data_IF_276117280171
#
_entry.id   IF_276117280171
#
_cell.length_a   1.000
_cell.length_b   1.000
_cell.length_c   1.000
_cell.angle_alpha   90.00
_cell.angle_beta   90.00
_cell.angle_gamma   90.00
#
_symmetry.space_group_name_H-M   'P 1'
#
loop_
_entity.id
_entity.type
_entity.pdbx_description
1 polymer ?
#
# COMPACT_ATOMS: atom_id res chain seq x y z
N UNK A 1 -8.24 9.85 -0.71
CA UNK A 1 -7.64 8.15 -0.16
C UNK A 1 -8.57 7.40 1.02
N UNK A 2 -9.41 8.45 2.39
CA UNK A 2 -10.59 7.18 2.47
C UNK A 2 -11.81 6.93 1.30
N UNK A 3 -12.29 8.38 0.68
CA UNK A 3 -13.10 7.22 -0.50
C UNK A 3 -12.53 6.10 -1.27
N UNK A 4 -11.30 5.67 -1.50
CA UNK A 4 -10.91 4.91 -2.59
C UNK A 4 -10.98 3.38 -1.64
N UNK A 5 -11.20 3.47 -0.49
CA UNK A 5 -11.39 2.56 0.20
C UNK A 5 -12.58 2.00 0.82
N UNK A 6 -13.42 3.11 1.05
CA UNK A 6 -14.45 2.60 0.97
C UNK A 6 -15.27 2.28 0.39
N UNK A 7 -14.78 2.63 -1.03
CA UNK A 7 -15.96 1.82 -2.50
C UNK A 7 -15.70 0.12 -3.13
N UNK A 8 -14.35 -0.07 -2.38
CA UNK A 8 -13.64 -1.22 -2.27
C UNK A 8 -12.37 -1.10 -1.06
N UNK A 9 -12.38 -2.25 -0.39
CA UNK A 9 -11.44 -2.66 0.40
C UNK A 9 -10.17 -2.75 0.39
N UNK A 10 -9.95 -3.70 -0.95
CA UNK A 10 -9.45 -5.19 -1.60
C UNK A 10 -8.37 -4.28 -2.55
N UNK A 11 -6.83 -4.61 -1.95
CA UNK A 11 -5.56 -3.97 -2.49
C UNK A 11 -4.96 -5.45 -3.01
N UNK A 12 -4.38 -5.19 -4.64
CA UNK A 12 -3.77 -6.33 -5.24
C UNK A 12 -2.36 -6.14 -4.78
N UNK A 13 -1.69 -6.92 -3.74
CA UNK A 13 0.14 -6.85 -3.70
C UNK A 13 0.53 -7.36 -4.67
N UNK A 14 0.92 -6.94 -5.84
CA UNK A 14 0.95 -7.18 -7.32
C UNK A 14 2.94 -7.13 -7.49
N UNK A 15 3.15 -8.81 -8.53
CA UNK A 15 4.52 -8.54 -9.16
C UNK A 15 4.16 -7.98 -10.42
N UNK A 16 5.60 -7.73 -11.13
CA UNK A 16 5.71 -6.91 -12.35
C UNK A 16 4.61 -8.06 -13.54
N UNK A 17 4.99 -9.16 -12.91
CA UNK A 17 4.62 -10.36 -13.73
C UNK A 17 2.98 -10.67 -13.71
N UNK A 18 1.84 -10.29 -12.52
CA UNK A 18 0.96 -10.24 -12.51
C UNK A 18 0.42 -9.22 -12.34
N UNK A 19 0.84 -7.56 -12.63
CA UNK A 19 0.07 -6.82 -13.08
C UNK A 19 -0.56 -6.24 -13.33
N UNK A 20 -0.60 -6.76 -15.05
CA UNK A 20 -1.86 -6.58 -15.84
C UNK A 20 -3.02 -7.77 -15.28
N UNK A 21 -2.92 -8.60 -14.70
CA UNK A 21 -4.16 -9.66 -14.03
C UNK A 21 -4.30 -8.50 -12.82
N UNK A 22 -3.85 -8.16 -12.02
CA UNK A 22 -4.38 -7.37 -11.00
C UNK A 22 -5.07 -6.12 -11.41
N UNK A 23 -4.61 -4.79 -12.30
CA UNK A 23 -5.28 -3.92 -13.00
C UNK A 23 -6.63 -4.51 -13.50
N UNK A 24 -7.19 -5.73 -13.81
CA UNK A 24 -8.02 -6.06 -14.85
C UNK A 24 -9.12 -6.69 -13.85
N UNK A 25 -8.68 -6.28 -12.81
CA UNK A 25 -9.69 -7.34 -11.37
C UNK A 25 -10.36 -6.16 -10.57
N UNK A 26 -11.20 -6.58 -9.48
CA UNK A 26 -12.10 -5.85 -8.68
C UNK A 26 -11.22 -4.71 -8.02
N UNK A 27 -10.05 -5.25 -7.11
CA UNK A 27 -9.16 -4.61 -6.43
C UNK A 27 -9.58 -2.72 -6.52
N UNK A 28 -9.28 -1.99 -5.46
CA UNK A 28 -9.25 -0.45 -5.65
C UNK A 28 -7.82 0.28 -6.12
N UNK A 29 -7.08 -0.61 -5.66
CA UNK A 29 -5.60 0.21 -5.76
C UNK A 29 -5.00 -1.38 -5.92
N UNK A 30 -3.48 -1.07 -6.56
CA UNK A 30 -2.31 -1.83 -6.63
C UNK A 30 -1.28 -1.68 -5.84
N UNK A 31 -0.63 -2.32 -4.96
CA UNK A 31 0.39 -2.16 -4.69
C UNK A 31 1.63 -2.76 -5.22
N UNK A 32 2.70 -1.93 -6.17
CA UNK A 32 3.49 -2.81 -7.00
C UNK A 32 4.70 -3.15 -5.81
N UNK A 33 4.96 -4.58 -5.94
CA UNK A 33 5.94 -4.84 -4.76
C UNK A 33 7.17 -5.43 -5.39
N UNK A 34 7.39 -5.55 -6.91
CA UNK A 34 8.80 -5.74 -8.05
C UNK A 34 8.79 -4.83 -8.59
N UNK A 35 9.69 -4.57 -9.07
CA UNK A 35 9.94 -3.90 -10.72
C UNK A 35 11.32 -3.22 -10.88
N UNK A 36 11.78 -3.49 -12.53
CA UNK A 36 12.78 -2.82 -12.73
C UNK A 36 12.82 -1.42 -13.32
N UNK A 37 13.37 -0.40 -13.12
CA UNK A 37 13.41 0.92 -13.75
C UNK A 37 12.94 1.03 -14.48
N UNK A 38 13.38 0.51 -16.12
CA UNK A 38 13.39 0.01 -17.20
C UNK A 38 12.07 -0.30 -17.27
N UNK A 39 11.55 -1.46 -16.57
CA UNK A 39 10.37 -1.54 -16.55
C UNK A 39 9.19 -0.91 -16.16
N UNK A 40 9.28 0.16 -15.49
CA UNK A 40 7.93 1.18 -14.85
C UNK A 40 8.10 2.28 -15.96
N UNK A 41 9.19 2.64 -16.45
CA UNK A 41 9.45 3.63 -18.08
C UNK A 41 8.39 3.05 -18.67
N UNK A 42 8.09 1.97 -19.40
CA UNK A 42 7.48 1.41 -20.32
C UNK A 42 6.05 1.98 -20.38
N UNK A 43 5.65 1.78 -21.83
CA UNK A 43 4.38 2.99 -21.91
C UNK A 43 3.28 1.55 -20.93
N UNK A 44 3.32 0.40 -21.26
CA UNK A 44 2.61 -0.30 -20.58
C UNK A 44 2.15 0.16 -19.27
N UNK A 45 3.14 0.40 -18.18
CA UNK A 45 2.86 0.47 -16.85
C UNK A 45 2.10 2.28 -16.91
N UNK A 46 2.38 2.97 -17.68
CA UNK A 46 1.57 4.45 -17.50
C UNK A 46 0.52 4.05 -17.82
N UNK A 47 0.01 3.06 -18.91
CA UNK A 47 -1.52 3.11 -19.36
C UNK A 47 -2.00 2.14 -18.03
N UNK A 48 -1.59 1.49 -17.75
CA UNK A 48 -1.85 0.92 -16.09
C UNK A 48 -2.12 1.53 -15.27
N UNK A 49 -1.47 2.30 -15.03
CA UNK A 49 -1.46 3.82 -13.44
C UNK A 49 -2.73 4.50 -14.03
N UNK A 50 -2.84 4.66 -14.97
CA UNK A 50 -4.14 5.47 -15.78
C UNK A 50 -5.32 4.96 -15.40
N UNK A 51 -5.73 3.44 -15.96
CA UNK A 51 -6.55 2.54 -15.60
C UNK A 51 -6.79 2.50 -13.80
N UNK A 52 -5.88 2.14 -13.41
CA UNK A 52 -6.00 1.97 -11.70
C UNK A 52 -4.79 2.57 -10.81
N UNK A 53 -4.84 2.96 -9.31
CA UNK A 53 -4.02 3.50 -9.09
C UNK A 53 -3.14 2.54 -8.66
N UNK A 54 -1.69 3.11 -8.93
CA UNK A 54 -0.45 2.47 -8.91
C UNK A 54 0.55 2.83 -7.62
N UNK A 55 0.62 2.33 -6.62
CA UNK A 55 1.77 2.81 -5.38
C UNK A 55 2.77 1.61 -5.35
N UNK A 56 3.63 1.93 -5.94
CA UNK A 56 5.08 1.73 -6.14
C UNK A 56 5.72 1.45 -5.22
N UNK A 57 6.25 0.37 -4.64
CA UNK A 57 7.20 -0.01 -3.21
C UNK A 57 8.46 0.35 -3.65
N UNK A 58 8.95 1.51 -3.44
CA UNK A 58 10.32 2.40 -3.51
C UNK A 58 11.62 1.46 -3.26
N UNK A 59 11.26 1.14 -2.11
CA UNK A 59 12.75 0.82 -1.56
C UNK A 59 13.08 -0.72 -2.29
N UNK A 60 12.44 -1.43 -3.06
CA UNK A 60 12.10 -2.62 -3.62
C UNK A 60 12.66 -2.82 -5.81
N UNK A 61 12.50 -1.35 -5.75
CA UNK A 61 13.26 -0.99 -7.20
C UNK A 61 14.32 -1.01 -7.47
N UNK A 62 14.30 -2.44 -8.33
CA UNK A 62 16.31 -2.31 -9.04
C UNK A 62 16.20 -1.50 -9.74
N UNK A 63 17.76 -0.75 -9.65
CA UNK A 63 18.01 -0.06 -10.73
C UNK A 63 17.92 1.49 -10.18
N UNK A 64 17.57 1.62 -9.01
CA UNK A 64 17.09 3.09 -8.30
C UNK A 64 17.29 3.16 -6.45
N UNK A 65 18.04 4.62 -6.30
CA UNK A 65 18.47 4.73 -5.51
C UNK A 65 17.29 4.54 -4.25
N UNK A 66 18.00 4.75 -3.18
CA UNK A 66 17.29 5.18 -1.79
C UNK A 66 17.46 6.72 -1.37
N UNK A 67 16.86 7.30 -1.90
CA UNK A 67 17.48 8.83 -1.89
C UNK A 67 16.02 9.77 -2.61
N UNK A 68 16.00 11.05 -1.71
CA UNK A 68 15.32 11.88 -2.22
C UNK A 68 15.28 12.23 -4.03
N UNK A 69 16.54 11.63 -4.46
CA UNK A 69 16.70 11.95 -6.12
C UNK A 69 15.93 11.26 -7.03
N UNK A 70 15.68 10.01 -6.03
CA UNK A 70 15.26 8.61 -6.60
C UNK A 70 13.89 9.17 -6.61
N UNK A 71 13.10 9.87 -5.82
CA UNK A 71 11.48 10.05 -5.72
C UNK A 71 11.11 11.22 -6.86
N UNK A 72 12.44 12.56 -7.02
CA UNK A 72 12.63 13.30 -7.94
C UNK A 72 12.29 12.55 -9.15
N UNK A 73 13.06 11.74 -9.50
CA UNK A 73 12.69 11.28 -11.56
C UNK A 73 11.81 10.35 -11.11
N UNK A 74 11.39 9.45 -10.22
CA UNK A 74 9.82 8.92 -10.08
C UNK A 74 8.70 9.94 -10.24
N UNK A 75 8.79 11.02 -10.29
CA UNK A 75 7.45 12.07 -10.08
C UNK A 75 7.60 12.09 -11.55
N UNK A 76 9.21 12.87 -12.06
CA UNK A 76 9.41 13.14 -13.74
C UNK A 76 9.32 12.58 -14.45
N UNK A 77 9.45 10.64 -14.67
CA UNK A 77 9.22 10.06 -15.94
C UNK A 77 8.45 9.30 -15.67
N UNK A 78 7.86 8.71 -14.91
CA UNK A 78 7.16 7.72 -14.11
C UNK A 78 6.03 7.72 -13.62
N UNK A 79 5.43 8.98 -12.95
CA UNK A 79 4.68 9.42 -12.08
C UNK A 79 3.56 7.96 -11.67
N UNK A 80 3.98 7.35 -10.92
CA UNK A 80 2.74 6.50 -10.44
C UNK A 80 1.71 7.49 -9.28
N UNK A 81 0.85 6.71 -9.39
CA UNK A 81 -0.54 7.70 -8.16
C UNK A 81 0.32 8.05 -6.83
N UNK A 82 1.23 6.80 -6.31
CA UNK A 82 1.70 6.85 -4.97
C UNK A 82 2.75 6.14 -4.96
N UNK A 83 3.45 6.05 -3.95
CA UNK A 83 4.36 5.30 -2.98
C UNK A 83 4.14 4.52 -1.74
N UNK A 84 5.03 3.08 -1.71
CA UNK A 84 4.73 2.86 -0.78
C UNK A 84 6.22 3.10 -0.26
N UNK A 85 6.88 3.02 1.08
CA UNK A 85 7.93 2.52 1.84
C UNK A 85 7.77 2.18 2.90
N UNK A 86 8.85 1.84 3.63
CA UNK A 86 9.28 1.58 5.37
C UNK A 86 10.13 3.03 5.49
N UNK A 87 11.04 3.51 4.71
CA UNK A 87 11.75 4.71 4.92
C UNK A 87 11.38 6.41 5.26
N UNK A 88 11.29 6.63 6.07
CA UNK A 88 10.76 8.65 6.50
C UNK A 88 11.04 9.16 5.16
N UNK A 89 12.27 8.71 5.40
CA UNK A 89 13.27 9.90 3.87
C UNK A 89 12.55 9.92 2.43
N UNK A 90 12.04 8.69 2.43
CA UNK A 90 11.37 8.73 1.02
C UNK A 90 9.98 9.01 0.85
N UNK A 91 9.05 8.85 2.22
CA UNK A 91 7.87 9.12 2.39
C UNK A 91 7.76 10.69 1.97
N UNK A 92 8.65 11.58 3.22
CA UNK A 92 8.64 13.44 3.47
C UNK A 92 9.02 13.38 1.83
N UNK A 93 9.89 12.94 0.98
CA UNK A 93 10.23 13.24 -0.09
C UNK A 93 9.20 13.63 -1.21
N UNK A 94 8.20 11.85 -1.19
CA UNK A 94 7.32 11.57 -1.84
C UNK A 94 6.01 12.76 -2.03
N UNK A 95 6.21 12.89 -0.80
CA UNK A 95 4.81 13.99 -0.17
C UNK A 95 5.04 15.64 -0.82
N UNK A 96 6.33 15.92 -0.44
CA UNK A 96 6.54 17.01 -1.33
C UNK A 96 6.41 17.33 -2.86
N UNK A 97 6.50 15.99 -3.20
CA UNK A 97 6.55 16.28 -4.53
C UNK A 97 4.90 15.78 -5.55
N UNK A 98 4.01 15.81 -4.42
CA UNK A 98 2.63 15.56 -4.43
C UNK A 98 2.25 14.06 -5.05
N UNK A 99 3.51 13.25 -4.70
CA UNK A 99 3.02 11.75 -4.66
C UNK A 99 1.95 11.14 -3.35
N UNK A 100 1.17 10.22 -3.35
CA UNK A 100 0.40 9.54 -2.51
C UNK A 100 1.30 8.99 -1.99
N UNK A 101 1.06 8.67 -0.78
CA UNK A 101 2.07 7.98 0.23
C UNK A 101 1.33 6.89 1.17
N UNK A 102 1.65 5.55 1.15
CA UNK A 102 1.70 4.58 1.87
C UNK A 102 2.59 4.19 2.61
N UNK A 103 2.82 4.04 4.38
CA UNK A 103 3.63 4.25 4.83
C UNK A 103 3.33 2.69 5.78
N UNK A 104 4.42 1.49 5.11
CA UNK A 104 4.73 0.29 5.91
C UNK A 104 4.98 0.11 7.17
N UNK A 105 4.23 -0.08 8.29
CA UNK A 105 4.93 -0.80 9.26
C UNK A 105 4.89 -2.18 9.94
N UNK A 106 6.58 -2.39 10.31
CA UNK A 106 6.09 -4.05 10.67
C UNK A 106 5.66 -3.70 12.63
N UNK A 107 4.75 -4.76 13.20
CA UNK A 107 4.44 -4.38 13.87
C UNK A 107 4.94 -6.14 15.14
N UNK A 108 5.35 -5.93 15.74
CA UNK A 108 6.53 -7.33 16.35
C UNK A 108 6.34 -7.23 17.81
N UNK A 109 6.60 -6.63 18.16
CA UNK A 109 6.28 -6.11 20.00
C UNK A 109 5.52 -4.56 20.33
N UNK A 110 5.60 -4.20 21.37
CA UNK A 110 5.08 -2.91 21.90
C UNK A 110 6.09 -2.38 21.88
N UNK A 111 7.46 -2.14 21.47
CA UNK A 111 8.26 -1.16 21.01
C UNK A 111 8.17 -0.76 19.76
N UNK A 112 8.02 -1.95 19.15
CA UNK A 112 7.74 -1.47 17.74
C UNK A 112 6.59 -0.45 17.43
N UNK A 113 5.20 -0.76 17.87
CA UNK A 113 4.04 -0.21 17.98
C UNK A 113 4.31 1.27 18.29
N UNK A 114 5.12 1.72 19.56
CA UNK A 114 5.88 2.66 19.99
C UNK A 114 5.85 3.73 18.84
N UNK A 115 6.96 3.12 17.99
CA UNK A 115 7.94 3.77 17.66
C UNK A 115 7.35 4.12 15.93
N UNK A 116 6.11 3.00 15.56
CA UNK A 116 5.27 3.45 14.72
C UNK A 116 4.73 4.61 14.69
N UNK A 117 3.93 4.83 15.46
CA UNK A 117 3.28 5.51 16.33
C UNK A 117 3.69 7.25 16.05
N UNK A 118 4.81 7.34 16.60
CA UNK A 118 5.45 8.38 16.59
C UNK A 118 6.09 8.66 15.09
N UNK A 119 6.58 7.32 14.62
CA UNK A 119 6.80 7.70 13.19
C UNK A 119 5.72 8.05 11.82
N UNK A 120 4.73 7.69 12.57
CA UNK A 120 3.78 8.26 11.33
C UNK A 120 3.11 9.32 11.79
N UNK A 121 3.09 9.89 13.17
CA UNK A 121 2.67 11.61 13.70
C UNK A 121 3.57 12.48 12.72
N UNK A 122 5.14 11.86 12.75
CA UNK A 122 5.83 13.11 11.95
C UNK A 122 6.07 12.70 10.58
N UNK A 123 5.38 11.59 9.79
CA UNK A 123 5.66 11.25 8.22
C UNK A 123 4.20 11.61 7.89
N UNK A 124 3.06 11.90 8.76
CA UNK A 124 1.81 12.31 8.33
C UNK A 124 1.73 11.51 6.88
N UNK A 125 1.72 10.38 6.68
CA UNK A 125 1.63 9.87 5.40
C UNK A 125 -0.16 9.40 5.13
N UNK A 126 -0.43 9.17 3.85
CA UNK A 126 -2.28 9.31 3.11
C UNK A 126 -2.86 8.02 3.35
N UNK A 127 -2.01 6.84 4.21
CA UNK A 127 -2.32 5.65 4.64
C UNK A 127 -0.99 4.71 5.36
N UNK A 128 -1.60 4.01 5.98
CA UNK A 128 -0.79 2.99 6.94
C UNK A 128 -0.94 1.75 6.68
N UNK A 129 0.11 1.08 6.45
CA UNK A 129 0.05 -0.52 5.86
C UNK A 129 0.94 -0.89 6.67
N UNK A 130 -0.37 -1.77 7.87
CA UNK A 130 0.19 -2.95 9.13
C UNK A 130 0.69 -4.27 8.51
N UNK A 131 1.52 -4.85 8.94
CA UNK A 131 2.14 -6.03 8.43
C UNK A 131 2.42 -6.54 9.88
N UNK A 132 2.17 -7.61 9.78
CA UNK A 132 1.51 -8.52 9.46
C UNK A 132 -0.11 -8.59 9.26
N UNK A 133 -0.85 -8.93 8.74
CA UNK A 133 -2.39 -9.08 8.85
C UNK A 133 -3.10 -9.61 10.22
N UNK A 134 -2.38 -10.88 10.65
CA UNK A 134 -2.62 -11.25 11.60
C UNK A 134 -2.54 -10.17 12.56
N UNK A 135 -2.29 -9.30 13.19
CA UNK A 135 -2.27 -8.26 14.46
C UNK A 135 -3.31 -7.39 14.10
N UNK A 136 -4.36 -7.74 13.50
CA UNK A 136 -5.67 -7.17 13.14
C UNK A 136 -6.20 -6.82 15.11
N UNK A 137 -6.44 -7.31 15.87
CA UNK A 137 -6.52 -6.77 17.24
C UNK A 137 -5.98 -5.24 18.11
N UNK A 138 -4.57 -5.15 17.01
CA UNK A 138 -4.15 -3.99 17.31
C UNK A 138 -4.54 -2.32 16.05
N UNK A 139 -5.26 -2.93 15.77
CA UNK A 139 -6.41 -1.74 14.87
C UNK A 139 -6.82 -0.85 15.03
N UNK A 140 -7.50 -1.20 16.03
CA UNK A 140 -8.77 -0.31 16.99
C UNK A 140 -7.49 0.74 17.90
N UNK A 141 -6.45 0.29 18.54
CA UNK A 141 -6.03 0.75 19.49
C UNK A 141 -4.81 1.88 18.57
N UNK A 142 -4.49 1.69 17.53
CA UNK A 142 -3.96 2.26 16.28
C UNK A 142 -4.63 3.69 15.94
N UNK A 143 -6.03 3.16 15.55
CA UNK A 143 -7.29 4.27 15.37
C UNK A 143 -7.58 5.18 16.40
N UNK A 144 -7.04 4.91 17.69
CA UNK A 144 -7.24 5.94 18.76
C UNK A 144 -5.88 6.67 18.70
N UNK A 145 -4.82 6.47 18.03
CA UNK A 145 -3.62 7.32 18.12
C UNK A 145 -3.07 8.16 17.20
N UNK A 146 -3.75 7.44 15.71
CA UNK A 146 -3.42 8.34 14.51
C UNK A 146 -4.89 8.71 13.86
N UNK A 147 -4.92 10.03 13.16
CA UNK A 147 -5.90 9.54 12.24
C UNK A 147 -5.81 9.52 10.27
N UNK A 148 -5.50 8.48 10.24
CA UNK A 148 -5.29 7.78 8.97
C UNK A 148 -5.84 6.62 8.95
N UNK A 149 -6.04 5.96 7.35
CA UNK A 149 -6.59 5.12 6.78
C UNK A 149 -5.45 3.47 7.23
N UNK A 150 -6.17 2.50 7.50
CA UNK A 150 -5.37 1.45 7.99
C UNK A 150 -5.54 0.65 6.99
N UNK A 151 -4.57 0.25 6.43
CA UNK A 151 -4.76 -0.83 5.40
C UNK A 151 -3.46 -2.51 6.32
N UNK A 152 -4.65 -3.46 6.76
CA UNK A 152 -3.60 -4.86 6.85
C UNK A 152 -3.24 -5.49 5.41
N UNK A 153 -2.13 -5.95 5.62
CA UNK A 153 -1.10 -6.64 4.69
C UNK A 153 -0.05 -7.80 5.36
N UNK A 154 -0.22 -8.83 4.58
CA UNK A 154 0.68 -10.17 4.48
C UNK A 154 -0.18 -10.85 5.15
N UNK A 155 0.46 -12.34 4.78
CA UNK A 155 0.01 -13.54 5.20
C UNK A 155 -1.38 -14.24 5.05
N UNK A 156 -2.53 -13.56 4.05
CA UNK A 156 -3.38 -13.47 3.48
C UNK A 156 -3.41 -14.54 2.21
N UNK A 157 -4.25 -15.73 2.91
CA UNK A 157 -4.30 -16.54 1.53
C UNK A 157 -5.68 -17.51 1.66
N UNK A 158 -6.30 -16.40 2.20
CA UNK A 158 -8.03 -17.00 2.66
C UNK A 158 -9.10 -15.94 2.53
N UNK A 159 -10.05 -16.05 1.96
CA UNK A 159 -11.16 -15.06 2.38
C UNK A 159 -11.88 -14.60 3.71
N UNK A 160 -11.51 -15.59 4.22
CA UNK A 160 -11.68 -15.43 5.96
C UNK A 160 -11.13 -14.64 6.58
N UNK A 161 -9.70 -14.36 5.90
CA UNK A 161 -8.76 -13.58 6.75
C UNK A 161 -8.87 -12.43 6.15
N UNK A 162 -9.27 -12.11 4.92
CA UNK A 162 -9.91 -10.91 4.27
C UNK A 162 -11.05 -9.86 5.64
N UNK A 163 -12.32 -10.74 5.47
CA UNK A 163 -13.25 -10.56 6.52
C UNK A 163 -13.41 -10.49 7.86
N UNK A 164 -12.47 -11.11 8.18
CA UNK A 164 -11.75 -10.59 9.91
C UNK A 164 -10.85 -9.56 9.91
N UNK A 165 -9.95 -8.69 9.12
CA UNK A 165 -9.29 -7.62 9.26
C UNK A 165 -9.84 -6.52 8.77
N UNK A 166 -11.21 -6.85 7.87
CA UNK A 166 -11.86 -5.63 7.91
C UNK A 166 -13.17 -5.32 9.04
N UNK A 167 -13.12 -6.18 9.67
CA UNK A 167 -14.29 -6.96 10.65
C UNK A 167 -13.76 -5.71 11.78
N UNK A 168 -12.16 -6.33 12.12
CA UNK A 168 -11.15 -5.71 13.07
C UNK A 168 -11.17 -4.02 12.81
N UNK A 169 -12.07 -3.37 11.66
CA UNK A 169 -11.62 -2.16 11.77
C UNK A 169 -10.55 -1.41 10.64
N UNK A 170 -10.19 -2.57 10.48
CA UNK A 170 -9.12 -2.36 8.77
C UNK A 170 -9.96 -1.84 8.02
N UNK A 171 -9.18 -0.26 7.28
CA UNK A 171 -10.54 0.29 5.94
C UNK A 171 -9.61 -0.29 4.59
N UNK A 172 -8.99 -0.95 4.63
CA UNK A 172 -8.29 -1.58 3.66
C UNK A 172 -7.70 -3.23 3.76
N UNK A 173 -7.56 -3.68 3.00
CA UNK A 173 -6.49 -5.07 2.98
C UNK A 173 -5.88 -5.36 1.82
N UNK A 174 -4.90 -5.80 1.94
CA UNK A 174 -3.36 -5.59 0.57
C UNK A 174 -3.08 -7.47 0.69
N UNK A 175 -3.15 -8.08 -0.38
CA UNK A 175 -2.74 -9.25 -0.60
C UNK A 175 -1.92 -9.70 -1.68
N UNK A 176 -1.11 -10.76 -1.79
CA UNK A 176 -0.86 -10.82 -3.41
C UNK A 176 -1.77 -12.18 -3.92
N UNK A 177 -2.60 -13.11 -3.18
CA UNK A 177 -3.17 -14.08 -3.56
C UNK A 177 -4.37 -13.67 -4.97
N UNK A 178 -3.80 -13.73 -6.00
CA UNK A 178 -4.38 -13.58 -7.35
C UNK A 178 -5.82 -14.04 -7.18
N UNK A 179 -6.62 -14.89 -7.20
CA UNK A 179 -7.61 -15.67 -6.77
C UNK A 179 -8.53 -14.70 -5.94
N UNK A 180 -8.16 -13.97 -4.91
CA UNK A 180 -8.92 -13.14 -3.73
C UNK A 180 -9.41 -11.84 -4.51
N UNK A 181 -8.69 -11.19 -5.86
CA UNK A 181 -8.26 -10.05 -6.16
C UNK A 181 -9.94 -9.83 -6.69
N UNK A 182 -10.92 -10.49 -7.24
CA UNK A 182 -12.05 -10.22 -7.26
C UNK A 182 -13.27 -10.59 -6.33
N UNK A 183 -12.96 -10.93 -5.25
CA UNK A 183 -13.79 -11.39 -3.99
C UNK A 183 -15.09 -9.98 -3.95
N UNK A 184 -16.36 -10.44 -3.97
CA UNK A 184 -17.46 -9.62 -3.84
C UNK A 184 -17.83 -9.69 -2.09
N UNK A 185 -17.14 -9.18 -1.17
CA UNK A 185 -17.34 -8.92 0.12
C UNK A 185 -18.77 -8.00 0.72
N UNK A 186 -18.97 -7.59 0.06
CA UNK A 186 -20.24 -5.94 0.14
C UNK A 186 -21.58 -6.68 1.48
N UNK A 187 -21.52 -7.62 1.34
CA UNK A 187 -22.73 -7.98 2.06
C UNK A 187 -22.31 -9.13 3.64
N UNK A 188 -20.78 -9.05 3.61
CA UNK A 188 -20.13 -10.23 4.96
C UNK A 188 -19.35 -8.96 5.98
N UNK A 189 -19.71 -8.03 5.48
CA UNK A 189 -18.66 -6.95 6.26
C UNK A 189 -19.70 -5.83 7.24
#
# INVERSE_FOLDING_TARGET
MKELLVNNPLIAAAQHDNLKEAVNSKVAAILLMDGKLNELMDNDFKLFNEKKPIFVHIDLVRGLSNDKEAISFMKKYINPFGIVSTKSVMLKAAKKKGLKTIQRIFLIDSKSLKSAIESIKENDPDIVEVMPALAHSIVMSLKGEIDKPIILGGLINKKEQVIDALKAGADGVSFSKSDLWNLNIKHEI
#
